data_IF_091322193184
#
_entry.id   IF_091322193184
#
_cell.length_a   1.000
_cell.length_b   1.000
_cell.length_c   1.000
_cell.angle_alpha   90.00
_cell.angle_beta   90.00
_cell.angle_gamma   90.00
#
_symmetry.space_group_name_H-M   'P 1'
#
loop_
_entity.id
_entity.type
_entity.pdbx_description
1 polymer ?
#
# COMPACT_ATOMS: atom_id res chain seq x y z
N UNK A 1 -5.30 -8.43 -5.11
CA UNK A 1 -6.35 -7.67 -5.48
C UNK A 1 -6.00 -6.87 -6.88
N UNK A 2 -5.56 -7.70 -7.76
CA UNK A 2 -5.78 -7.19 -8.85
C UNK A 2 -6.89 -7.75 -10.08
N UNK A 3 -7.89 -8.28 -9.55
CA UNK A 3 -8.95 -8.67 -10.59
C UNK A 3 -9.76 -7.00 -10.36
N UNK A 4 -9.80 -5.97 -9.57
CA UNK A 4 -10.10 -4.79 -10.13
C UNK A 4 -9.74 -4.40 -11.12
N UNK A 5 -8.49 -4.57 -11.78
CA UNK A 5 -8.33 -3.79 -12.49
C UNK A 5 -8.21 -4.13 -13.62
N UNK A 6 -8.62 -5.24 -14.04
CA UNK A 6 -8.96 -6.22 -15.40
C UNK A 6 -10.52 -5.86 -15.35
N UNK A 7 -11.18 -4.84 -15.32
CA UNK A 7 -12.66 -4.65 -15.60
C UNK A 7 -12.44 -4.59 -17.35
N UNK A 8 -12.18 -5.68 -18.06
CA UNK A 8 -12.41 -5.91 -19.89
C UNK A 8 -11.66 -5.13 -20.35
N UNK A 9 -11.01 -5.86 -21.48
CA UNK A 9 -9.88 -5.47 -22.08
C UNK A 9 -10.73 -4.32 -23.54
N UNK A 10 -12.11 -3.50 -23.11
CA UNK A 10 -12.09 -2.38 -23.68
C UNK A 10 -12.39 -1.56 -23.32
N UNK A 11 -11.51 0.05 -23.33
CA UNK A 11 -11.51 1.13 -22.77
C UNK A 11 -13.06 1.15 -22.93
N UNK A 12 -13.54 1.75 -21.66
CA UNK A 12 -15.25 2.44 -21.92
C UNK A 12 -15.40 3.44 -23.15
N UNK A 13 -13.73 4.65 -23.27
CA UNK A 13 -13.84 5.51 -24.03
C UNK A 13 -13.56 4.68 -25.61
N UNK A 14 -13.76 3.94 -26.06
CA UNK A 14 -13.55 2.94 -27.11
C UNK A 14 -15.08 2.65 -27.40
N UNK A 15 -15.52 2.11 -26.44
CA UNK A 15 -17.16 1.85 -26.45
C UNK A 15 -17.94 3.23 -26.89
N UNK A 16 -17.39 4.30 -26.14
CA UNK A 16 -18.29 5.49 -25.57
C UNK A 16 -18.34 6.01 -27.62
N UNK A 17 -17.02 6.33 -27.83
CA UNK A 17 -16.65 6.39 -29.41
C UNK A 17 -17.26 5.70 -30.57
N UNK A 18 -17.37 4.88 -30.36
CA UNK A 18 -18.08 3.87 -31.12
C UNK A 18 -20.02 3.78 -31.20
N UNK A 19 -20.30 4.48 -30.44
CA UNK A 19 -21.82 4.31 -29.90
C UNK A 19 -21.83 5.83 -30.76
N UNK A 20 -21.06 6.49 -30.61
CA UNK A 20 -21.41 7.68 -30.95
C UNK A 20 -21.35 7.53 -32.51
N UNK A 21 -20.23 7.23 -32.73
CA UNK A 21 -20.42 7.06 -34.51
C UNK A 21 -21.46 6.27 -35.48
N UNK A 22 -21.68 5.05 -34.53
CA UNK A 22 -23.04 4.25 -34.41
C UNK A 22 -24.57 5.36 -34.34
N UNK A 23 -23.94 6.12 -33.52
CA UNK A 23 -25.54 7.24 -33.43
C UNK A 23 -25.25 8.21 -34.58
N UNK A 24 -24.58 8.86 -34.90
CA UNK A 24 -24.25 9.29 -35.91
C UNK A 24 -24.48 8.98 -37.35
N UNK A 25 -23.92 7.95 -37.58
CA UNK A 25 -24.32 7.21 -38.89
C UNK A 25 -25.61 6.88 -39.04
N UNK A 26 -26.48 6.18 -37.91
CA UNK A 26 -28.16 5.95 -38.12
C UNK A 26 -28.84 6.79 -38.05
N UNK A 27 -28.47 8.20 -37.69
CA UNK A 27 -29.15 9.22 -37.46
C UNK A 27 -29.15 9.78 -39.25
N UNK A 28 -27.83 9.64 -39.67
CA UNK A 28 -27.66 10.18 -41.19
C UNK A 28 -28.02 9.48 -42.27
N UNK A 29 -28.88 8.23 -41.91
CA UNK A 29 -29.57 7.68 -42.66
C UNK A 29 -30.49 8.35 -43.58
N UNK A 30 -31.11 7.99 -44.92
CA UNK A 30 -32.33 8.54 -45.69
C UNK A 30 -34.34 8.32 -44.61
N UNK A 31 -33.84 7.24 -43.99
CA UNK A 31 -34.62 6.54 -43.27
C UNK A 31 -33.94 5.96 -42.29
N UNK A 32 -33.81 7.12 -41.04
CA UNK A 32 -33.16 6.54 -39.50
C UNK A 32 -34.03 5.45 -38.63
N UNK A 33 -33.17 4.42 -37.86
CA UNK A 33 -34.27 3.59 -37.36
C UNK A 33 -34.39 3.79 -35.84
N UNK A 34 -35.50 4.80 -35.61
CA UNK A 34 -35.61 5.65 -34.36
C UNK A 34 -35.37 4.55 -32.97
N UNK A 35 -35.26 2.99 -33.15
CA UNK A 35 -35.73 2.14 -32.34
C UNK A 35 -34.32 1.62 -31.74
N UNK A 36 -33.52 1.35 -33.09
CA UNK A 36 -32.04 0.96 -32.73
C UNK A 36 -31.07 2.35 -32.53
N UNK A 37 -31.59 3.38 -32.56
CA UNK A 37 -30.75 5.27 -32.12
C UNK A 37 -31.47 5.07 -30.50
N UNK A 38 -32.21 4.95 -30.12
CA UNK A 38 -32.75 4.68 -28.51
C UNK A 38 -31.89 4.06 -27.90
N UNK A 39 -31.96 2.35 -28.28
CA UNK A 39 -30.74 1.67 -27.83
C UNK A 39 -29.57 2.04 -27.83
N UNK A 40 -29.16 2.68 -29.15
CA UNK A 40 -27.37 2.72 -29.03
C UNK A 40 -27.40 4.44 -27.86
N UNK A 41 -28.46 5.24 -27.81
CA UNK A 41 -28.33 6.42 -26.89
C UNK A 41 -28.73 5.87 -25.33
N UNK A 42 -29.46 5.20 -24.82
CA UNK A 42 -30.00 3.95 -23.73
C UNK A 42 -28.18 3.38 -23.35
N UNK A 43 -27.57 2.89 -24.24
CA UNK A 43 -26.17 2.69 -23.96
C UNK A 43 -24.70 3.55 -23.85
N UNK A 44 -25.05 4.15 -24.50
CA UNK A 44 -24.09 5.50 -24.15
C UNK A 44 -24.32 6.10 -23.27
N UNK A 45 -25.76 6.69 -22.69
CA UNK A 45 -25.40 7.00 -21.36
C UNK A 45 -25.35 6.01 -20.26
N UNK A 46 -25.45 4.72 -20.29
CA UNK A 46 -25.09 3.65 -19.14
C UNK A 46 -23.62 3.88 -19.27
N UNK A 47 -22.67 3.86 -20.59
CA UNK A 47 -20.87 3.83 -20.77
C UNK A 47 -20.75 4.75 -19.90
N UNK A 48 -21.33 6.02 -20.87
CA UNK A 48 -20.87 7.07 -19.68
C UNK A 48 -20.81 7.63 -18.43
N UNK A 49 -22.04 6.98 -17.46
CA UNK A 49 -21.59 6.67 -15.96
C UNK A 49 -20.76 5.86 -15.54
N UNK A 50 -20.75 4.96 -16.35
CA UNK A 50 -19.70 3.81 -15.68
C UNK A 50 -17.81 4.58 -16.07
N UNK A 51 -17.98 5.02 -17.17
CA UNK A 51 -16.36 5.98 -17.51
C UNK A 51 -16.53 6.98 -16.38
N UNK A 52 -17.25 7.93 -15.85
CA UNK A 52 -17.60 8.65 -14.84
C UNK A 52 -17.01 8.30 -13.64
N UNK A 53 -17.45 7.03 -13.28
CA UNK A 53 -17.34 6.23 -11.79
C UNK A 53 -15.50 5.71 -12.07
N UNK A 54 -15.26 5.17 -12.95
CA UNK A 54 -13.96 4.77 -13.20
C UNK A 54 -13.21 6.64 -12.84
N UNK A 55 -13.28 7.60 -13.59
CA UNK A 55 -12.58 8.01 -13.44
C UNK A 55 -12.25 9.08 -11.78
N UNK A 56 -13.93 9.11 -11.12
CA UNK A 56 -13.96 9.10 -9.57
C UNK A 56 -12.89 8.46 -8.62
N UNK A 57 -12.42 7.01 -9.26
CA UNK A 57 -12.11 5.91 -8.71
C UNK A 57 -10.45 6.27 -8.63
N UNK A 58 -10.22 6.43 -10.12
CA UNK A 58 -8.68 6.59 -10.03
C UNK A 58 -8.35 8.18 -9.35
N UNK A 59 -9.29 9.14 -9.66
CA UNK A 59 -8.70 10.43 -8.97
C UNK A 59 -8.39 10.40 -7.54
N UNK A 60 -9.48 9.15 -6.60
CA UNK A 60 -9.40 9.14 -5.46
C UNK A 60 -8.19 8.07 -4.98
N UNK A 61 -7.77 7.22 -5.58
CA UNK A 61 -6.60 6.40 -5.20
C UNK A 61 -5.50 7.30 -5.75
N UNK A 62 -5.31 7.98 -6.76
CA UNK A 62 -4.54 8.92 -6.31
C UNK A 62 -4.33 10.03 -5.35
N UNK A 63 -5.23 10.27 -4.69
CA UNK A 63 -5.43 11.29 -3.42
C UNK A 63 -4.78 10.23 -2.30
N UNK A 64 -5.03 8.95 -2.48
CA UNK A 64 -5.12 7.73 -1.47
C UNK A 64 -3.26 7.81 -1.70
N UNK A 65 -3.07 7.52 -2.69
CA UNK A 65 -1.25 7.58 -2.79
C UNK A 65 -0.87 8.88 -2.60
N UNK A 66 -1.11 9.95 -2.75
CA UNK A 66 -0.67 11.20 -2.52
C UNK A 66 -0.65 11.52 -0.61
N UNK A 67 -1.53 10.88 -0.11
CA UNK A 67 -1.63 10.83 1.13
C UNK A 67 -0.70 10.00 2.23
N UNK A 68 -0.65 8.86 1.21
CA UNK A 68 0.46 7.99 1.66
C UNK A 68 1.72 8.13 1.28
N UNK A 69 2.52 9.22 0.33
CA UNK A 69 3.55 9.23 0.16
C UNK A 69 3.91 10.78 1.26
N UNK A 70 2.82 11.48 1.67
CA UNK A 70 3.03 12.86 2.45
C UNK A 70 3.26 11.91 3.72
N UNK A 71 2.71 10.53 4.20
CA UNK A 71 2.61 10.01 5.64
C UNK A 71 4.24 9.24 5.58
N UNK A 72 4.38 9.02 4.96
CA UNK A 72 5.67 7.89 4.56
C UNK A 72 6.63 8.66 5.64
N UNK A 73 7.38 9.90 5.25
CA UNK A 73 8.29 10.19 6.03
C UNK A 73 8.35 10.17 7.94
N UNK A 74 6.71 10.47 8.30
CA UNK A 74 6.44 10.55 9.79
C UNK A 74 6.55 9.07 10.47
N UNK A 75 6.13 7.91 8.55
CA UNK A 75 5.93 6.69 9.48
C UNK A 75 7.60 6.29 9.82
N UNK A 76 8.24 6.63 9.19
CA UNK A 76 9.36 6.10 8.75
C UNK A 76 10.92 6.84 10.01
N UNK A 77 9.85 8.23 10.87
CA UNK A 77 10.74 8.58 11.68
C UNK A 77 9.97 7.86 12.64
N UNK A 78 9.48 7.50 13.31
CA UNK A 78 8.67 6.93 14.13
C UNK A 78 9.46 5.51 14.23
N UNK A 79 9.43 5.43 13.64
CA UNK A 79 9.89 3.60 12.90
C UNK A 79 11.25 3.79 13.60
N UNK A 80 12.26 4.86 13.53
CA UNK A 80 13.80 4.79 13.42
C UNK A 80 13.90 5.39 15.16
N UNK A 81 12.81 6.32 15.56
CA UNK A 81 12.63 6.68 17.10
C UNK A 81 12.06 5.47 18.21
N UNK A 82 11.14 4.62 17.58
CA UNK A 82 10.97 3.26 18.15
C UNK A 82 12.22 2.43 18.32
N UNK A 83 12.95 2.23 16.93
CA UNK A 83 14.09 0.81 17.40
C UNK A 83 15.22 2.00 18.06
N UNK A 84 15.34 2.99 18.02
CA UNK A 84 16.42 3.87 18.84
C UNK A 84 16.15 3.63 20.34
N UNK A 85 14.82 3.95 20.95
CA UNK A 85 14.13 3.84 22.41
C UNK A 85 14.68 2.22 22.60
N UNK A 86 14.36 1.32 21.72
CA UNK A 86 14.27 -0.30 22.60
C UNK A 86 16.14 -0.16 22.21
N UNK A 87 16.41 0.11 21.33
CA UNK A 87 17.98 -0.03 21.29
C UNK A 87 18.78 0.44 22.22
N UNK A 88 18.22 1.71 22.70
CA UNK A 88 19.09 2.28 23.78
C UNK A 88 18.56 2.07 25.28
N UNK A 89 17.52 1.52 25.49
CA UNK A 89 16.91 0.58 26.78
C UNK A 89 17.59 -0.58 26.97
N UNK A 90 18.03 -1.58 25.72
CA UNK A 90 18.01 -2.73 25.69
C UNK A 90 20.24 -2.31 26.14
N UNK A 91 20.72 -1.56 25.73
CA UNK A 91 21.96 -1.13 25.94
C UNK A 91 22.39 -0.82 27.38
N UNK A 92 21.10 -0.35 28.20
CA UNK A 92 20.91 0.39 29.47
C UNK A 92 20.68 -1.20 30.35
N UNK A 93 20.42 -1.44 30.03
CA UNK A 93 19.88 -3.36 31.01
C UNK A 93 21.53 -3.48 30.43
N UNK A 94 21.90 -3.58 29.14
CA UNK A 94 23.14 -4.49 29.23
C UNK A 94 24.47 -3.95 30.55
N UNK A 95 24.66 -2.90 30.36
CA UNK A 95 25.39 -2.23 31.21
C UNK A 95 24.72 -3.01 33.02
N UNK A 96 23.36 -2.33 33.45
CA UNK A 96 22.98 -2.70 34.31
C UNK A 96 23.81 -4.49 34.47
N UNK A 97 23.34 -5.44 33.70
CA UNK A 97 23.25 -6.62 33.65
C UNK A 97 24.77 -6.95 33.95
N UNK A 98 25.91 -6.41 32.87
CA UNK A 98 27.18 -6.82 32.67
C UNK A 98 27.79 -6.13 33.84
N UNK A 99 27.26 -5.16 34.89
CA UNK A 99 27.69 -4.95 36.08
C UNK A 99 27.48 -5.51 37.01
N UNK A 100 26.24 -6.47 37.65
CA UNK A 100 25.77 -7.18 38.39
C UNK A 100 26.58 -8.63 38.61
N UNK A 101 26.32 -9.26 36.45
CA UNK A 101 27.06 -10.64 36.28
C UNK A 101 28.46 -10.60 37.01
N UNK A 102 29.59 -9.37 37.10
CA UNK A 102 30.50 -9.23 37.73
C UNK A 102 30.54 -9.19 39.21
N UNK A 103 29.43 -8.89 39.80
CA UNK A 103 29.38 -9.00 41.50
C UNK A 103 29.04 -10.39 41.67
N UNK A 104 28.78 -11.38 40.21
CA UNK A 104 27.76 -12.87 41.39
C UNK A 104 29.56 -13.29 41.04
N UNK A 105 29.89 -13.85 42.16
CA UNK A 105 30.75 -14.54 42.31
C UNK A 105 30.51 -16.33 41.83
N UNK A 106 31.03 -17.42 41.44
CA UNK A 106 30.61 -18.77 41.21
C UNK A 106 30.14 -18.92 40.17
N UNK A 107 29.52 -19.87 40.06
CA UNK A 107 28.70 -20.71 39.16
C UNK A 107 27.42 -20.27 38.68
N UNK A 108 27.06 -18.87 39.43
CA UNK A 108 25.84 -17.82 39.34
C UNK A 108 26.22 -16.93 38.24
N UNK A 109 27.43 -16.67 38.15
CA UNK A 109 27.93 -15.24 37.43
C UNK A 109 28.15 -15.86 36.01
N UNK A 110 28.76 -17.66 35.53
CA UNK A 110 28.47 -17.80 34.24
C UNK A 110 26.96 -18.29 34.12
N UNK A 111 26.58 -18.56 34.73
CA UNK A 111 24.46 -19.05 33.77
C UNK A 111 24.20 -17.60 33.29
N UNK A 112 24.69 -16.69 34.62
CA UNK A 112 24.07 -15.27 34.24
C UNK A 112 24.51 -15.00 33.02
N UNK A 113 25.86 -14.58 32.67
CA UNK A 113 26.39 -14.24 31.66
C UNK A 113 26.19 -15.22 30.45
N UNK A 114 25.62 -16.78 30.17
CA UNK A 114 25.33 -16.84 29.17
C UNK A 114 24.07 -16.69 28.67
N UNK A 115 22.97 -16.53 29.60
CA UNK A 115 21.81 -16.40 29.44
C UNK A 115 21.53 -15.31 28.80
N UNK A 116 22.31 -14.26 29.36
CA UNK A 116 22.21 -12.80 28.40
C UNK A 116 23.19 -13.06 27.29
N UNK A 117 23.90 -13.69 26.89
CA UNK A 117 24.64 -13.96 25.46
C UNK A 117 24.01 -14.52 24.63
N UNK A 118 22.66 -15.84 25.00
CA UNK A 118 21.73 -16.12 24.40
C UNK A 118 20.49 -15.04 23.77
N UNK A 119 20.25 -14.63 24.63
CA UNK A 119 19.00 -13.24 24.41
C UNK A 119 20.20 -11.86 23.82
N UNK A 120 21.46 -11.96 23.76
CA UNK A 120 21.72 -11.18 22.37
C UNK A 120 22.30 -11.22 21.05
N UNK A 121 21.78 -13.08 20.78
CA UNK A 121 21.93 -13.83 19.68
C UNK A 121 20.96 -13.50 19.03
N UNK A 122 19.71 -13.75 19.83
CA UNK A 122 18.45 -13.17 19.32
C UNK A 122 17.90 -12.00 18.94
N UNK A 123 18.43 -11.42 19.74
CA UNK A 123 18.09 -9.94 19.53
C UNK A 123 19.25 -9.08 18.20
N UNK A 124 20.28 -9.61 18.50
CA UNK A 124 21.18 -9.57 17.22
C UNK A 124 20.48 -9.34 15.45
N UNK A 125 19.50 -10.54 15.25
CA UNK A 125 18.96 -10.51 13.71
C UNK A 125 18.09 -9.25 13.57
N UNK A 126 17.63 -8.48 14.42
CA UNK A 126 16.78 -7.19 14.64
C UNK A 126 17.80 -6.21 14.39
N UNK A 127 19.09 -5.95 14.67
CA UNK A 127 19.73 -4.57 14.14
C UNK A 127 20.70 -4.61 13.24
N UNK A 128 20.56 -5.87 11.72
CA UNK A 128 21.21 -6.27 10.41
C UNK A 128 20.11 -5.57 9.58
N UNK A 129 18.73 -5.24 10.23
CA UNK A 129 17.34 -4.62 9.60
C UNK A 129 17.58 -3.06 9.52
N UNK A 130 18.32 -2.50 10.59
CA UNK A 130 18.23 -1.15 10.91
C UNK A 130 18.98 -0.63 10.22
N UNK A 131 20.33 -1.21 9.84
CA UNK A 131 21.07 -0.82 8.77
C UNK A 131 21.06 -0.72 7.23
N UNK A 132 20.02 -1.57 7.00
CA UNK A 132 19.49 -1.32 5.31
C UNK A 132 18.33 -0.62 5.25
N UNK A 133 17.88 0.29 5.99
CA UNK A 133 16.65 1.34 5.76
C UNK A 133 17.19 2.85 5.94
#
# INVERSE_FOLDING_TARGET
MDDLLNLGGESYGDTISNLQQKITFESGLKEPNTAVLTLYKMQLADYQKKEKKRLQLVALRAKCVSKKNELQPELDQVKRQAVEKFFGATVHLEKITGSAGKMIEGNGGKIYSQAMSQLRLEVMPLSSMAERL
#
